data_IF_011475843264
#
_entry.id   IF_011475843264
#
_cell.length_a   1.000
_cell.length_b   1.000
_cell.length_c   1.000
_cell.angle_alpha   90.00
_cell.angle_beta   90.00
_cell.angle_gamma   90.00
#
_symmetry.space_group_name_H-M   'P 1'
#
loop_
_entity.id
_entity.type
_entity.pdbx_description
1 polymer ?
#
# COMPACT_ATOMS: atom_id res chain seq x y z
N UNK A 1 -15.37 -35.54 -38.76
CA UNK A 1 -14.78 -34.81 -39.27
C UNK A 1 -15.63 -33.51 -38.82
N UNK A 2 -15.28 -32.38 -38.18
CA UNK A 2 -15.85 -31.24 -37.34
C UNK A 2 -15.08 -30.31 -36.58
N UNK A 3 -13.80 -29.67 -36.99
CA UNK A 3 -13.27 -29.05 -36.28
C UNK A 3 -14.27 -27.78 -35.47
N UNK A 4 -14.20 -27.46 -33.99
CA UNK A 4 -14.71 -25.75 -33.68
C UNK A 4 -14.28 -25.75 -32.29
N UNK A 5 -12.98 -24.68 -32.20
CA UNK A 5 -11.83 -24.28 -31.37
C UNK A 5 -12.37 -23.42 -30.68
N UNK A 6 -11.60 -23.10 -29.31
CA UNK A 6 -11.51 -22.71 -28.37
C UNK A 6 -12.68 -21.26 -27.70
N UNK A 7 -12.56 -21.48 -26.36
CA UNK A 7 -12.19 -20.28 -25.69
C UNK A 7 -11.98 -21.09 -24.01
N UNK A 8 -11.01 -20.66 -23.74
CA UNK A 8 -10.34 -20.44 -22.31
C UNK A 8 -10.81 -19.51 -22.03
N UNK A 9 -11.41 -19.33 -20.89
CA UNK A 9 -12.10 -18.07 -20.32
C UNK A 9 -11.08 -17.52 -19.11
N UNK A 10 -10.16 -16.50 -19.74
CA UNK A 10 -9.14 -15.96 -18.84
C UNK A 10 -10.20 -14.95 -17.79
N UNK A 11 -10.23 -15.32 -16.47
CA UNK A 11 -10.87 -14.77 -15.24
C UNK A 11 -9.82 -13.60 -15.00
N UNK A 12 -10.29 -12.50 -15.41
CA UNK A 12 -9.13 -11.37 -15.21
C UNK A 12 -8.81 -11.20 -13.69
N UNK A 13 -7.64 -11.09 -12.88
CA UNK A 13 -7.32 -10.45 -11.83
C UNK A 13 -7.36 -9.12 -11.73
N UNK A 14 -8.39 -8.19 -11.37
CA UNK A 14 -8.17 -7.13 -11.29
C UNK A 14 -7.21 -6.59 -10.22
N UNK A 15 -6.18 -6.26 -10.10
CA UNK A 15 -5.05 -5.73 -9.82
C UNK A 15 -5.83 -4.43 -10.04
N UNK A 16 -6.12 -3.17 -9.14
CA UNK A 16 -6.67 -2.02 -9.43
C UNK A 16 -5.41 -1.30 -10.35
N UNK A 17 -5.72 -0.68 -11.45
CA UNK A 17 -5.48 0.14 -11.92
C UNK A 17 -6.23 1.66 -11.58
N UNK A 18 -5.10 2.22 -10.48
CA UNK A 18 -5.93 3.79 -10.57
C UNK A 18 -6.07 4.29 -11.71
N UNK A 19 -6.80 4.82 -12.45
CA UNK A 19 -6.96 5.82 -13.28
C UNK A 19 -5.91 7.15 -13.13
N UNK A 20 -5.12 7.73 -14.39
CA UNK A 20 -4.38 8.76 -13.46
C UNK A 20 -4.75 10.03 -13.11
N UNK A 21 -5.86 10.10 -13.61
CA UNK A 21 -6.61 11.39 -12.77
C UNK A 21 -6.99 11.11 -11.20
N UNK A 22 -6.98 10.03 -10.49
CA UNK A 22 -7.15 9.92 -9.09
C UNK A 22 -5.30 10.28 -8.48
N UNK A 23 -4.34 10.26 -8.96
CA UNK A 23 -2.80 10.87 -8.21
C UNK A 23 -3.29 11.97 -7.23
N UNK A 24 -2.48 11.78 -5.83
CA UNK A 24 -2.43 12.48 -5.12
C UNK A 24 -1.24 13.98 -5.36
N UNK A 25 -2.06 15.28 -5.30
CA UNK A 25 -1.39 16.36 -5.66
C UNK A 25 -0.71 17.35 -4.43
N UNK A 26 0.01 17.94 -5.04
CA UNK A 26 0.23 19.08 -3.92
C UNK A 26 -0.22 20.43 -3.61
N UNK A 27 -0.36 21.21 -3.20
CA UNK A 27 -0.68 22.68 -3.29
C UNK A 27 -0.73 23.63 -3.95
N UNK A 28 0.04 23.06 -4.98
CA UNK A 28 0.13 23.88 -6.55
C UNK A 28 -0.46 23.04 -7.63
N UNK A 29 -0.82 21.73 -7.46
CA UNK A 29 -1.62 20.85 -8.20
C UNK A 29 -1.17 19.60 -8.97
N UNK A 30 0.49 20.37 -8.69
CA UNK A 30 1.00 19.03 -9.14
C UNK A 30 1.00 17.58 -8.55
N UNK A 31 1.40 16.59 -9.79
CA UNK A 31 1.39 15.61 -9.06
C UNK A 31 2.83 15.07 -8.03
N UNK A 32 2.20 14.49 -6.85
CA UNK A 32 3.26 14.37 -5.63
C UNK A 32 4.25 13.78 -6.39
N UNK A 33 5.73 13.56 -6.33
CA UNK A 33 6.47 13.03 -6.53
C UNK A 33 7.03 11.66 -6.38
N UNK A 34 6.84 10.64 -6.91
CA UNK A 34 6.63 9.23 -6.86
C UNK A 34 5.31 8.37 -6.92
N UNK A 35 4.03 9.12 -6.95
CA UNK A 35 2.93 8.64 -7.63
C UNK A 35 2.46 9.45 -9.18
N UNK A 36 3.25 9.84 -9.75
CA UNK A 36 3.15 9.94 -10.77
C UNK A 36 4.01 8.89 -11.88
N UNK A 37 3.80 8.97 -13.26
CA UNK A 37 4.67 8.63 -14.03
C UNK A 37 5.89 8.97 -14.60
N UNK A 38 7.02 8.82 -14.46
CA UNK A 38 8.50 10.01 -15.08
C UNK A 38 8.57 9.43 -16.55
N UNK A 39 8.61 10.51 -16.91
CA UNK A 39 8.98 10.75 -17.90
C UNK A 39 10.23 10.04 -18.41
N UNK A 40 10.82 10.14 -17.36
CA UNK A 40 12.54 9.48 -18.20
C UNK A 40 12.45 8.07 -17.96
N UNK A 41 11.67 7.79 -16.93
CA UNK A 41 11.49 6.41 -17.16
C UNK A 41 9.66 5.77 -16.83
N UNK A 42 9.34 5.87 -17.86
CA UNK A 42 7.62 5.80 -18.06
C UNK A 42 7.84 4.21 -17.90
N UNK A 43 6.66 3.90 -17.00
CA UNK A 43 6.73 2.94 -16.66
C UNK A 43 8.05 1.60 -16.54
N UNK A 44 8.82 1.97 -15.70
CA UNK A 44 9.57 0.97 -15.52
C UNK A 44 9.15 -0.02 -14.49
N UNK A 45 8.53 -0.90 -15.22
CA UNK A 45 7.87 -2.22 -14.63
C UNK A 45 10.14 -2.92 -14.73
N UNK A 46 10.56 -2.63 -13.75
CA UNK A 46 11.98 -3.26 -13.12
C UNK A 46 11.45 -4.69 -13.45
N UNK A 47 12.22 -5.66 -14.09
CA UNK A 47 12.01 -6.92 -14.12
C UNK A 47 11.23 -7.70 -12.76
N UNK A 48 10.01 -7.97 -12.93
CA UNK A 48 9.38 -8.53 -12.00
C UNK A 48 10.40 -9.40 -11.33
N UNK A 49 10.76 -9.45 -10.62
CA UNK A 49 11.89 -10.54 -9.88
C UNK A 49 11.02 -11.64 -9.40
N UNK A 50 11.20 -12.27 -10.93
CA UNK A 50 10.62 -14.07 -11.09
C UNK A 50 10.98 -14.98 -9.47
N UNK A 51 11.68 -14.73 -8.46
CA UNK A 51 11.80 -14.99 -7.45
C UNK A 51 11.34 -14.97 -7.18
N UNK A 52 10.08 -16.48 -6.45
CA UNK A 52 9.35 -16.58 -5.45
C UNK A 52 10.17 -16.36 -4.53
N UNK A 53 9.14 -15.12 -3.58
CA UNK A 53 9.62 -14.55 -2.21
C UNK A 53 9.71 -15.84 -0.88
N UNK A 54 10.49 -16.17 -0.43
CA UNK A 54 10.63 -17.02 0.70
C UNK A 54 10.95 -16.29 2.26
N UNK A 55 10.11 -17.16 2.85
CA UNK A 55 10.32 -16.63 4.52
C UNK A 55 11.20 -16.82 4.71
N UNK A 56 12.45 -16.13 5.61
CA UNK A 56 13.56 -16.14 6.19
C UNK A 56 13.17 -16.46 7.60
N UNK A 57 12.17 -16.31 7.96
CA UNK A 57 12.30 -16.41 9.56
C UNK A 57 10.95 -16.89 9.63
N UNK A 58 10.16 -17.38 10.98
CA UNK A 58 9.06 -17.07 11.43
C UNK A 58 9.31 -15.90 12.25
N UNK A 59 9.54 -14.97 12.58
CA UNK A 59 9.47 -13.84 13.63
C UNK A 59 8.65 -13.02 12.59
N UNK A 60 7.30 -12.05 13.43
CA UNK A 60 7.34 -10.98 12.54
C UNK A 60 7.81 -10.01 12.75
N UNK A 61 7.62 -8.56 12.11
CA UNK A 61 8.39 -7.49 12.05
C UNK A 61 6.54 -6.81 12.79
N UNK A 62 6.84 -5.96 13.86
CA UNK A 62 5.64 -5.20 14.40
C UNK A 62 5.89 -3.76 13.94
N UNK A 63 4.80 -2.89 13.11
CA UNK A 63 5.25 -1.78 12.89
C UNK A 63 3.87 -1.36 13.08
N UNK A 64 4.32 0.07 13.41
CA UNK A 64 3.51 1.39 13.55
C UNK A 64 3.37 2.11 12.66
N UNK A 65 2.37 2.79 12.57
CA UNK A 65 2.43 3.59 11.17
C UNK A 65 1.79 4.97 11.40
N UNK A 66 2.74 5.90 11.54
CA UNK A 66 2.39 7.69 11.92
C UNK A 66 2.08 8.22 10.48
N UNK A 67 0.70 9.34 10.60
CA UNK A 67 0.13 9.93 9.76
C UNK A 67 -0.41 9.11 8.77
N UNK A 68 -2.09 9.61 8.69
CA UNK A 68 -3.08 9.85 7.38
C UNK A 68 -3.07 11.15 6.94
N UNK A 69 -1.94 11.13 6.04
CA UNK A 69 -2.13 13.15 5.69
C UNK A 69 -2.37 12.15 3.73
N UNK A 70 -2.73 13.53 3.34
CA UNK A 70 -2.95 13.40 2.03
C UNK A 70 -2.73 12.58 0.50
N UNK A 71 -1.76 11.72 0.74
CA UNK A 71 -1.13 10.82 -0.30
C UNK A 71 -1.30 9.21 0.65
N UNK A 72 -1.63 9.39 1.78
CA UNK A 72 -2.32 7.99 2.58
C UNK A 72 -0.85 7.21 2.29
N UNK A 73 -0.08 7.82 2.57
CA UNK A 73 1.24 6.47 1.42
C UNK A 73 1.25 5.59 2.41
N UNK A 74 1.41 5.64 3.87
CA UNK A 74 1.34 4.38 5.02
C UNK A 74 0.43 2.74 4.65
N UNK A 75 -0.34 3.34 4.73
CA UNK A 75 -1.54 2.63 4.38
C UNK A 75 -1.83 1.85 3.07
N UNK A 76 -1.27 2.77 2.16
CA UNK A 76 -1.32 1.94 0.53
C UNK A 76 0.09 0.99 0.57
N UNK A 77 1.00 1.13 1.23
CA UNK A 77 2.34 0.31 1.44
C UNK A 77 2.13 -1.44 1.81
N UNK A 78 1.07 -1.53 1.69
CA UNK A 78 0.73 -3.19 1.94
C UNK A 78 1.44 -3.74 2.79
N UNK A 79 1.77 -2.99 4.15
CA UNK A 79 2.11 -3.56 5.19
C UNK A 79 1.19 -4.55 5.82
N UNK A 80 0.38 -4.44 5.70
CA UNK A 80 -0.86 -5.19 6.42
C UNK A 80 -1.15 -6.72 5.90
N UNK A 81 -0.59 -6.79 4.47
CA UNK A 81 -0.94 -7.83 3.40
C UNK A 81 0.07 -8.74 3.07
N UNK A 82 1.62 -8.18 4.12
CA UNK A 82 2.54 -9.55 4.02
C UNK A 82 2.78 -10.04 5.06
N UNK A 83 3.48 -11.29 4.58
CA UNK A 83 3.06 -12.72 5.85
C UNK A 83 3.70 -12.28 7.18
N UNK A 84 5.21 -11.50 6.53
CA UNK A 84 5.95 -11.40 8.01
C UNK A 84 6.04 -9.78 8.51
N UNK A 85 4.64 -9.51 8.38
CA UNK A 85 4.88 -7.92 8.75
C UNK A 85 3.29 -8.49 9.56
N UNK A 86 3.16 -7.61 10.65
CA UNK A 86 1.72 -6.85 11.55
C UNK A 86 2.39 -5.89 12.07
N UNK A 87 0.85 -5.57 11.53
CA UNK A 87 0.59 -3.61 11.49
C UNK A 87 0.13 -3.40 13.29
N UNK A 88 0.76 -3.15 14.57
CA UNK A 88 0.41 -3.11 15.40
C UNK A 88 0.15 -1.79 16.21
N UNK A 89 0.21 -0.75 15.57
CA UNK A 89 -0.45 0.38 15.88
C UNK A 89 0.01 1.39 14.65
N UNK A 90 -1.34 2.02 14.88
CA UNK A 90 -1.56 3.55 14.64
C UNK A 90 -1.18 5.00 15.25
N UNK A 91 -0.99 6.06 14.24
CA UNK A 91 -1.26 7.43 15.38
C UNK A 91 -1.18 8.41 13.95
N UNK A 92 -2.20 9.54 14.64
CA UNK A 92 -2.31 10.59 13.95
C UNK A 92 -2.48 11.73 14.85
N UNK A 93 -2.11 12.73 14.82
CA UNK A 93 -2.45 13.91 15.65
C UNK A 93 -3.76 14.39 15.54
N UNK A 94 -3.97 14.69 14.21
CA UNK A 94 -5.76 14.84 14.20
C UNK A 94 -6.33 13.08 14.35
N UNK A 95 -7.61 13.14 15.35
CA UNK A 95 -8.11 11.80 15.99
C UNK A 95 -8.37 11.25 14.98
N UNK A 96 -9.30 11.91 13.96
CA UNK A 96 -10.45 11.01 13.14
C UNK A 96 -9.29 10.89 11.74
N UNK A 97 -8.23 11.18 11.25
CA UNK A 97 -7.28 10.61 10.58
C UNK A 97 -6.69 9.50 11.29
N UNK A 98 -6.36 9.32 12.22
CA UNK A 98 -6.24 8.45 13.39
C UNK A 98 -6.75 6.93 13.05
N UNK A 99 -8.31 7.32 13.50
CA UNK A 99 -8.96 6.13 13.53
C UNK A 99 -9.17 5.35 12.35
N UNK A 100 -9.49 6.35 11.21
CA UNK A 100 -9.25 6.23 9.76
C UNK A 100 -7.93 5.50 9.14
N UNK A 101 -6.60 5.56 9.25
CA UNK A 101 -5.76 4.70 9.47
C UNK A 101 -6.05 3.49 10.33
N UNK A 102 -6.10 3.49 11.55
CA UNK A 102 -6.08 2.62 12.16
C UNK A 102 -7.07 1.68 11.66
N UNK A 103 -8.24 1.84 11.27
CA UNK A 103 -9.26 0.95 10.70
C UNK A 103 -8.43 0.46 8.62
N UNK A 104 -7.77 0.95 8.30
CA UNK A 104 -7.53 1.52 6.45
C UNK A 104 -6.74 0.07 6.93
N UNK A 105 -5.29 -0.08 7.86
CA UNK A 105 -4.56 -1.03 8.23
C UNK A 105 -4.65 -1.83 9.09
N UNK A 106 -5.96 -2.13 10.15
CA UNK A 106 -6.15 -3.04 10.58
C UNK A 106 -5.23 -3.40 12.10
N UNK A 107 -4.70 -2.06 12.26
CA UNK A 107 -4.06 -1.28 14.02
C UNK A 107 -4.80 -1.66 15.03
N UNK A 108 -4.05 -2.74 15.87
CA UNK A 108 -5.35 -2.53 16.93
C UNK A 108 -5.10 -1.84 18.69
N UNK A 109 -4.08 -0.78 18.31
CA UNK A 109 -3.97 0.35 18.77
C UNK A 109 -3.56 1.31 18.21
N UNK A 110 -3.78 2.69 19.32
CA UNK A 110 -3.99 3.71 18.33
C UNK A 110 -3.14 5.07 19.88
N UNK A 111 -2.31 5.72 19.01
CA UNK A 111 -1.88 6.66 19.76
C UNK A 111 -1.91 7.63 19.87
N UNK A 112 -2.32 9.20 20.36
CA UNK A 112 -2.05 10.34 20.24
C UNK A 112 -1.42 11.34 19.53
N UNK A 113 -0.16 10.30 19.38
CA UNK A 113 0.97 10.77 19.01
C UNK A 113 1.80 9.74 18.51
N UNK A 114 3.10 10.10 17.65
CA UNK A 114 4.39 9.39 17.45
C UNK A 114 4.64 9.10 18.58
N UNK A 115 5.45 10.48 19.22
CA UNK A 115 6.25 10.37 20.76
C UNK A 115 5.72 9.09 21.87
N UNK A 116 4.28 9.29 22.08
CA UNK A 116 3.47 8.33 22.56
C UNK A 116 3.73 6.72 22.14
N UNK A 117 3.48 6.58 21.03
CA UNK A 117 3.41 5.12 20.22
C UNK A 117 5.25 4.77 20.18
N UNK A 118 6.03 5.49 20.32
CA UNK A 118 7.66 4.72 20.03
C UNK A 118 7.95 4.66 21.91
N UNK A 119 7.32 4.54 22.77
CA UNK A 119 7.37 4.48 24.29
C UNK A 119 7.03 2.48 24.38
N UNK A 120 5.76 1.94 23.54
CA UNK A 120 5.84 0.76 23.26
C UNK A 120 6.55 -0.10 22.86
#
# INVERSE_FOLDING_TARGET
MGASAAALGALSAASSLHAADDLPRDAAGNVIPGFGDDPEQPNQVTARNTDKWEQKSDRKIKVGIAGYGLCKFGAMFCYQDHPNVEVVAATDLDPQRCAALAKAVGAKKTYASCEEMIKD
#
